data_IF_674819316993
#
_entry.id   IF_674819316993
#
_cell.length_a   1.000
_cell.length_b   1.000
_cell.length_c   1.000
_cell.angle_alpha   90.00
_cell.angle_beta   90.00
_cell.angle_gamma   90.00
#
_symmetry.space_group_name_H-M   'P 1'
#
loop_
_entity.id
_entity.type
_entity.pdbx_description
1 polymer ?
#
# COMPACT_ATOMS: atom_id res chain seq x y z
N UNK A 1 6.50 2.51 38.63
CA UNK A 1 6.53 1.13 37.76
C UNK A 1 5.67 1.62 36.43
N UNK A 2 6.60 2.46 35.42
CA UNK A 2 6.20 2.73 33.82
C UNK A 2 6.43 1.72 33.20
N UNK A 3 5.21 0.97 32.57
CA UNK A 3 5.27 0.54 31.59
C UNK A 3 5.48 0.78 30.25
N UNK A 4 6.59 2.16 30.34
CA UNK A 4 6.72 2.72 28.48
C UNK A 4 7.19 1.52 27.91
N UNK A 5 6.30 0.64 27.38
CA UNK A 5 6.80 -0.28 25.95
C UNK A 5 6.60 0.90 25.07
N UNK A 6 7.61 0.62 24.32
CA UNK A 6 7.94 1.42 23.01
C UNK A 6 6.46 0.78 21.98
N UNK A 7 6.10 1.39 21.47
CA UNK A 7 4.79 0.72 19.98
C UNK A 7 6.07 -0.13 19.17
N UNK A 8 6.02 -1.44 19.50
CA UNK A 8 6.67 -2.32 18.58
C UNK A 8 6.35 -1.62 16.54
N UNK A 9 7.49 -1.77 16.15
CA UNK A 9 7.59 -1.60 14.29
C UNK A 9 6.66 -2.37 13.84
N UNK A 10 5.30 -1.55 13.45
CA UNK A 10 4.74 -2.30 12.41
C UNK A 10 4.96 -3.59 11.63
N UNK A 11 4.99 -4.29 11.85
CA UNK A 11 5.25 -6.04 10.97
C UNK A 11 4.32 -5.37 9.72
N UNK A 12 5.27 -4.67 8.74
CA UNK A 12 5.00 -5.15 7.21
C UNK A 12 5.50 -6.47 6.73
N UNK A 13 3.99 -7.24 5.94
CA UNK A 13 4.08 -8.01 5.18
C UNK A 13 4.01 -8.40 3.87
N UNK A 14 4.35 -8.70 2.91
CA UNK A 14 4.24 -8.58 1.60
C UNK A 14 4.19 -10.34 0.75
N UNK A 15 3.02 -9.90 0.15
CA UNK A 15 3.31 -11.51 -0.62
C UNK A 15 2.83 -10.79 -2.26
N UNK A 16 2.85 -11.96 -3.20
CA UNK A 16 2.90 -12.22 -4.63
C UNK A 16 2.23 -12.86 -4.66
N UNK A 17 0.94 -12.97 -5.88
CA UNK A 17 -0.11 -14.11 -6.58
C UNK A 17 -0.07 -13.73 -7.99
N UNK A 18 0.91 -14.35 -8.71
CA UNK A 18 0.81 -13.86 -10.21
C UNK A 18 1.57 -12.64 -10.91
N UNK A 19 0.52 -11.66 -10.74
CA UNK A 19 0.57 -10.79 -10.81
C UNK A 19 0.10 -9.24 -10.03
N UNK A 20 -0.36 -9.36 -9.25
CA UNK A 20 -0.62 -9.17 -7.92
C UNK A 20 0.15 -9.21 -7.10
N UNK A 21 0.17 -7.94 -6.40
CA UNK A 21 1.25 -7.45 -5.10
C UNK A 21 0.33 -7.22 -3.90
N UNK A 22 0.76 -7.84 -2.91
CA UNK A 22 -0.41 -7.88 -1.30
C UNK A 22 0.32 -7.37 -0.35
N UNK A 23 0.36 -5.96 -0.06
CA UNK A 23 1.06 -5.92 1.40
C UNK A 23 0.08 -5.55 2.67
N UNK A 24 -0.06 -6.37 3.45
CA UNK A 24 -0.49 -5.86 4.60
C UNK A 24 0.72 -5.36 5.66
N UNK A 25 -0.33 -4.38 7.06
CA UNK A 25 0.32 -4.08 7.96
C UNK A 25 -0.22 -3.94 9.16
N UNK A 26 0.13 -4.20 10.43
CA UNK A 26 -0.85 -3.81 11.63
C UNK A 26 -1.16 -2.44 11.72
N UNK A 27 -2.55 -1.94 11.45
CA UNK A 27 -2.36 -0.36 11.66
C UNK A 27 -3.00 0.04 13.55
N UNK A 28 -3.73 -1.40 13.74
CA UNK A 28 -3.66 -0.87 15.29
C UNK A 28 -4.95 -1.90 16.08
N UNK A 29 -5.40 -1.33 17.21
CA UNK A 29 -6.41 -1.86 17.58
C UNK A 29 -7.60 -1.14 17.79
N UNK A 30 -8.96 -1.78 17.43
CA UNK A 30 -10.76 -1.60 17.59
C UNK A 30 -10.96 -1.89 18.81
N UNK A 31 -11.62 -1.69 19.48
CA UNK A 31 -12.74 -1.88 21.02
C UNK A 31 -13.52 -2.78 20.33
N UNK A 32 -14.03 -3.43 20.85
CA UNK A 32 -15.20 -4.50 20.41
C UNK A 32 -16.68 -3.92 21.59
N UNK A 33 -17.82 -4.39 20.77
CA UNK A 33 -19.26 -3.85 21.75
C UNK A 33 -18.92 -4.73 22.94
N UNK A 34 -18.58 -6.02 23.01
CA UNK A 34 -19.25 -7.53 24.24
C UNK A 34 -17.54 -7.07 24.94
N UNK A 35 -16.62 -5.98 24.82
CA UNK A 35 -15.79 -5.95 25.53
C UNK A 35 -14.36 -6.57 24.97
N UNK A 36 -13.05 -6.09 25.16
CA UNK A 36 -11.89 -6.62 24.60
C UNK A 36 -11.54 -5.77 22.89
N UNK A 37 -10.35 -5.97 22.64
CA UNK A 37 -9.96 -5.27 21.28
C UNK A 37 -10.07 -6.29 20.41
N UNK A 38 -10.11 -6.14 18.79
CA UNK A 38 -9.76 -6.36 17.82
C UNK A 38 -8.48 -5.83 17.18
N UNK A 39 -7.68 -6.75 16.49
CA UNK A 39 -6.51 -6.12 15.76
C UNK A 39 -7.13 -5.30 14.59
N UNK A 40 -6.97 -4.51 13.82
CA UNK A 40 -6.79 -3.73 12.58
C UNK A 40 -5.46 -3.51 11.77
N UNK A 41 -5.54 -3.91 10.62
CA UNK A 41 -4.82 -4.25 9.79
C UNK A 41 -5.54 -3.31 8.43
N UNK A 42 -4.47 -2.80 8.17
CA UNK A 42 -4.68 -2.09 6.43
C UNK A 42 -3.68 -2.83 5.64
N UNK A 43 -4.14 -2.68 4.51
CA UNK A 43 -3.90 -3.19 3.20
C UNK A 43 -3.56 -2.17 1.98
N UNK A 44 -2.51 -2.64 0.54
CA UNK A 44 -2.70 -2.43 -0.18
C UNK A 44 -2.16 -3.27 -1.08
N UNK A 45 -3.55 -3.19 -2.58
CA UNK A 45 -3.18 -4.30 -3.36
C UNK A 45 -2.50 -3.34 -4.59
N UNK A 46 -1.92 -4.19 -5.07
CA UNK A 46 -1.18 -3.67 -6.89
C UNK A 46 -1.06 -4.57 -7.70
N UNK A 47 -1.65 -4.06 -8.93
CA UNK A 47 -1.16 -5.24 -9.94
C UNK A 47 -0.38 -4.81 -11.03
N UNK A 48 1.04 -5.57 -10.67
CA UNK A 48 2.44 -5.42 -11.40
C UNK A 48 2.30 -5.58 -13.76
N UNK A 49 1.42 -5.77 -13.86
CA UNK A 49 1.03 -5.79 -15.00
C UNK A 49 0.29 -4.74 -15.93
N UNK A 50 -0.11 -3.83 -14.83
CA UNK A 50 -0.86 -2.34 -15.43
C UNK A 50 -0.14 -1.08 -14.61
N UNK A 51 1.03 -1.30 -15.04
CA UNK A 51 2.20 0.34 -14.79
C UNK A 51 1.52 1.42 -14.60
N UNK A 52 1.41 2.14 -13.30
CA UNK A 52 0.50 3.42 -13.27
C UNK A 52 -1.07 3.33 -13.21
N UNK A 53 -1.26 1.70 -12.81
CA UNK A 53 -2.94 1.68 -11.88
C UNK A 53 -2.89 2.09 -10.33
N UNK A 54 -3.50 2.71 -10.14
CA UNK A 54 -3.65 3.24 -8.44
C UNK A 54 -3.96 1.93 -8.32
N UNK A 55 -2.89 1.88 -7.08
CA UNK A 55 -3.18 1.37 -6.06
C UNK A 55 -4.80 1.25 -5.05
N UNK A 56 -5.09 -0.06 -4.68
CA UNK A 56 -6.25 -0.13 -4.15
C UNK A 56 -5.72 -0.07 -2.41
N UNK A 57 -6.33 1.14 -1.82
CA UNK A 57 -5.64 0.25 -0.46
C UNK A 57 -7.44 0.61 0.75
N UNK A 58 -6.80 -0.64 1.94
CA UNK A 58 -8.16 -0.81 2.50
C UNK A 58 -7.88 -0.47 4.07
N UNK A 59 -8.34 -0.85 4.98
CA UNK A 59 -8.14 -0.88 6.67
C UNK A 59 -9.19 -1.85 7.13
N UNK A 60 -10.64 -2.54 6.54
CA UNK A 60 -11.49 -3.41 6.46
C UNK A 60 -11.31 -4.72 7.16
N UNK A 61 -9.84 -5.27 7.68
CA UNK A 61 -9.41 -6.46 7.94
C UNK A 61 -9.35 -6.20 9.13
N UNK A 62 -9.97 -6.91 10.13
CA UNK A 62 -10.17 -7.36 11.75
C UNK A 62 -9.80 -8.76 11.80
N UNK A 63 -9.02 -8.68 13.17
CA UNK A 63 -9.15 -9.98 13.63
C UNK A 63 -10.21 -10.27 14.47
N UNK A 64 -10.12 -11.63 15.08
CA UNK A 64 -11.05 -12.18 16.30
C UNK A 64 -10.79 -11.34 17.44
N UNK A 65 -11.42 -11.31 18.78
CA UNK A 65 -11.46 -10.59 19.92
C UNK A 65 -10.24 -10.97 20.51
N UNK A 66 -9.86 -9.97 20.82
CA UNK A 66 -8.43 -11.09 21.85
C UNK A 66 -7.03 -11.93 21.11
N UNK A 67 -6.92 -11.42 19.95
CA UNK A 67 -6.45 -12.28 19.24
C UNK A 67 -4.51 -11.64 18.85
N UNK A 68 -3.86 -12.25 18.90
CA UNK A 68 -2.31 -11.28 18.64
C UNK A 68 -2.55 -10.48 17.41
N UNK A 69 -1.41 -9.36 17.25
CA UNK A 69 -1.75 -8.66 15.97
C UNK A 69 -0.77 -9.71 15.07
N UNK A 70 -0.90 -10.73 14.47
CA UNK A 70 -0.27 -11.55 13.88
C UNK A 70 -0.61 -11.26 12.31
N UNK A 71 0.33 -10.63 11.89
CA UNK A 71 0.27 -10.13 10.11
C UNK A 71 -0.22 -11.29 9.42
N UNK A 72 0.30 -12.77 9.24
CA UNK A 72 0.31 -13.95 8.56
C UNK A 72 -1.46 -14.23 8.49
N UNK A 73 -2.04 -13.95 9.99
CA UNK A 73 -3.69 -13.89 10.13
C UNK A 73 -4.25 -13.28 9.69
N UNK A 74 -3.45 -11.51 9.92
CA UNK A 74 -4.59 -10.81 8.29
C UNK A 74 -3.98 -10.78 7.20
N UNK A 75 -3.20 -11.40 6.84
CA UNK A 75 -2.87 -11.89 5.29
C UNK A 75 -3.75 -12.92 4.79
N UNK A 76 -3.78 -14.15 5.31
CA UNK A 76 -4.88 -15.09 5.16
C UNK A 76 -6.03 -14.79 5.00
N UNK A 77 -6.61 -13.29 5.55
CA UNK A 77 -7.97 -12.93 5.79
C UNK A 77 -8.10 -12.41 4.32
N UNK A 78 -7.02 -11.24 4.01
CA UNK A 78 -6.88 -10.59 2.93
C UNK A 78 -6.93 -11.80 1.56
N UNK A 79 -6.37 -12.65 1.09
CA UNK A 79 -6.39 -13.35 0.47
C UNK A 79 -7.84 -14.32 0.36
N UNK A 80 -8.26 -14.28 1.37
CA UNK A 80 -9.96 -15.19 1.55
C UNK A 80 -11.07 -14.21 1.14
N UNK A 81 -10.90 -12.77 1.30
CA UNK A 81 -11.35 -12.32 0.42
C UNK A 81 -11.38 -11.84 -0.72
N UNK A 82 -10.00 -12.08 -1.82
CA UNK A 82 -9.87 -11.46 -2.95
C UNK A 82 -10.21 -12.84 -3.53
N UNK A 83 -10.19 -14.06 -3.03
CA UNK A 83 -10.74 -15.33 -3.74
C UNK A 83 -12.50 -15.33 -3.57
N UNK A 84 -12.66 -15.11 -2.37
CA UNK A 84 -14.64 -14.52 -2.20
C UNK A 84 -14.58 -13.82 -3.69
N UNK A 85 -13.93 -12.58 -4.08
CA UNK A 85 -14.38 -11.50 -4.78
C UNK A 85 -13.77 -12.28 -6.03
N UNK A 86 -13.13 -12.92 -6.47
CA UNK A 86 -12.94 -13.90 -7.83
C UNK A 86 -14.11 -14.27 -8.08
N UNK A 87 -14.35 -15.45 -7.26
CA UNK A 87 -15.90 -16.33 -7.46
C UNK A 87 -16.70 -15.44 -7.76
N UNK A 88 -16.79 -13.94 -6.98
CA UNK A 88 -18.19 -13.55 -7.63
C UNK A 88 -18.38 -13.06 -8.60
N UNK A 89 -17.14 -12.97 -9.19
CA UNK A 89 -16.30 -12.59 -10.76
C UNK A 89 -17.25 -13.33 -11.59
N UNK A 90 -16.76 -14.61 -11.18
CA UNK A 90 -16.67 -15.79 -12.22
C UNK A 90 -18.41 -16.14 -12.18
N UNK A 91 -19.17 -16.06 -10.98
CA UNK A 91 -20.52 -15.59 -10.98
C UNK A 91 -21.26 -15.00 -11.76
N UNK A 92 -20.66 -13.75 -11.80
CA UNK A 92 -21.55 -12.48 -12.76
C UNK A 92 -21.38 -12.98 -13.99
N UNK A 93 -20.08 -13.35 -14.78
CA UNK A 93 -20.08 -14.14 -15.78
C UNK A 93 -20.49 -15.07 -16.31
N UNK A 94 -20.81 -15.84 -15.83
CA UNK A 94 -21.81 -17.03 -15.71
C UNK A 94 -23.51 -16.46 -15.56
N UNK A 95 -23.60 -15.71 -14.86
CA UNK A 95 -25.21 -15.22 -14.57
C UNK A 95 -24.95 -13.51 -14.62
N UNK A 96 -25.72 -13.02 -15.63
CA UNK A 96 -25.08 -11.26 -15.47
C UNK A 96 -26.01 -10.81 -15.06
N UNK A 97 -27.33 -11.47 -14.75
CA UNK A 97 -28.51 -10.86 -13.76
C UNK A 97 -28.12 -10.65 -12.03
N UNK A 98 -27.43 -11.37 -11.87
CA UNK A 98 -27.17 -11.94 -10.41
C UNK A 98 -25.98 -10.07 -10.30
N UNK A 99 -26.66 -9.98 -8.78
CA UNK A 99 -25.35 -8.95 -7.76
C UNK A 99 -25.26 -9.41 -6.76
N UNK A 100 -23.89 -10.39 -6.86
CA UNK A 100 -23.45 -10.83 -5.37
C UNK A 100 -22.38 -10.18 -4.29
N UNK A 101 -23.31 -9.96 -3.24
CA UNK A 101 -22.66 -9.06 -2.35
C UNK A 101 -21.58 -8.58 -2.04
N UNK A 102 -20.22 -9.62 -2.19
CA UNK A 102 -18.53 -9.55 -2.57
C UNK A 102 -17.63 -8.79 -3.77
N UNK A 103 -19.23 -8.40 -4.84
CA UNK A 103 -18.68 -7.61 -6.19
C UNK A 103 -18.06 -6.18 -5.64
N UNK A 104 -19.00 -5.95 -4.77
CA UNK A 104 -19.15 -4.98 -4.26
C UNK A 104 -17.39 -3.95 -3.08
N UNK A 105 -17.53 -5.56 -2.51
CA UNK A 105 -15.97 -5.56 -1.75
C UNK A 105 -14.94 -4.96 -1.66
N UNK A 106 -14.28 -5.13 -3.25
CA UNK A 106 -13.57 -4.31 -4.01
C UNK A 106 -13.76 -3.71 -4.78
N UNK A 107 -12.88 -2.36 -5.48
CA UNK A 107 -13.28 -2.18 -7.13
C UNK A 107 -13.09 -3.18 -8.13
N UNK A 108 -13.89 -2.77 -9.40
CA UNK A 108 -13.77 -3.78 -10.00
C UNK A 108 -12.30 -4.30 -10.54
N UNK A 109 -11.23 -3.49 -10.76
CA UNK A 109 -10.29 -4.06 -11.45
C UNK A 109 -9.56 -5.01 -10.25
N UNK A 110 -10.21 -4.84 -9.47
CA UNK A 110 -9.35 -5.85 -8.24
C UNK A 110 -9.87 -6.75 -8.56
N UNK A 111 -11.32 -7.45 -8.48
CA UNK A 111 -11.99 -8.53 -8.82
C UNK A 111 -11.61 -9.34 -9.87
N UNK A 112 -11.25 -8.43 -10.84
CA UNK A 112 -10.78 -9.18 -12.19
C UNK A 112 -9.75 -9.10 -11.81
N UNK A 113 -8.76 -8.69 -11.39
CA UNK A 113 -7.41 -9.11 -11.14
C UNK A 113 -7.37 -11.01 -10.52
N UNK A 114 -8.02 -10.51 -9.11
CA UNK A 114 -8.01 -11.70 -8.26
C UNK A 114 -8.53 -12.89 -8.82
N UNK A 115 -9.49 -12.43 -9.79
CA UNK A 115 -9.97 -13.83 -11.20
C UNK A 115 -9.19 -14.45 -11.51
N UNK A 116 -8.19 -13.52 -13.00
CA UNK A 116 -7.42 -14.02 -13.10
C UNK A 116 -6.22 -14.30 -12.89
N UNK A 117 -5.88 -14.26 -11.29
CA UNK A 117 -4.97 -14.36 -10.63
C UNK A 117 -5.40 -15.97 -9.17
N UNK A 118 -6.75 -16.08 -9.85
CA UNK A 118 -7.48 -17.17 -8.73
C UNK A 118 -6.44 -18.56 -8.36
N UNK A 119 -5.63 -18.72 -9.40
CA UNK A 119 -5.14 -20.61 -8.88
C UNK A 119 -3.67 -19.71 -8.48
N UNK A 120 -3.21 -18.65 -8.47
CA UNK A 120 -1.85 -18.05 -7.84
C UNK A 120 -2.32 -17.69 -6.20
N UNK A 121 -3.53 -17.58 -6.17
CA UNK A 121 -3.84 -16.89 -4.58
C UNK A 121 -4.27 -18.40 -3.79
N UNK A 122 -5.08 -19.43 -4.65
CA UNK A 122 -5.36 -20.74 -3.60
C UNK A 122 -3.90 -21.13 -3.75
N UNK A 123 -2.94 -21.07 -4.45
CA UNK A 123 -1.48 -21.60 -3.76
C UNK A 123 -0.69 -20.82 -2.69
N UNK A 124 -0.89 -19.61 -2.28
CA UNK A 124 -0.78 -18.50 -1.52
C UNK A 124 -1.31 -18.80 -0.42
N UNK A 125 -2.75 -19.41 -0.44
CA UNK A 125 -3.46 -19.41 1.21
C UNK A 125 -3.12 -20.75 1.46
N UNK A 126 -2.86 -21.48 0.61
CA UNK A 126 -2.08 -23.18 0.97
C UNK A 126 -0.46 -23.19 1.55
N UNK A 127 0.15 -22.25 1.34
CA UNK A 127 1.87 -21.72 1.78
C UNK A 127 1.13 -20.84 3.14
N UNK A 128 0.31 -19.77 2.95
CA UNK A 128 0.19 -19.49 4.51
C UNK A 128 -0.60 -20.12 5.53
N UNK A 129 -1.35 -21.49 4.85
CA UNK A 129 -1.65 -22.09 6.25
C UNK A 129 -0.81 -23.01 6.23
N UNK A 130 0.32 -23.69 5.75
CA UNK A 130 1.18 -24.88 5.75
C UNK A 130 2.89 -23.73 5.62
N UNK A 131 3.44 -23.03 6.58
CA UNK A 131 4.36 -22.58 6.23
C UNK A 131 5.83 -23.33 6.05
N UNK A 132 5.62 -24.76 5.49
CA UNK A 132 6.87 -25.45 5.05
C UNK A 132 6.20 -26.99 4.20
N UNK A 133 5.14 -27.14 3.63
CA UNK A 133 4.71 -28.05 3.18
C UNK A 133 4.02 -28.27 1.89
N UNK A 134 5.17 -28.37 1.08
CA UNK A 134 4.47 -29.17 -0.31
C UNK A 134 6.22 -28.57 -1.17
N UNK A 135 6.74 -29.90 -1.51
CA UNK A 135 7.50 -30.83 -1.78
C UNK A 135 8.64 -29.88 -3.02
N UNK A 136 9.73 -30.24 -3.43
CA UNK A 136 10.60 -29.97 -4.22
C UNK A 136 10.51 -29.50 -5.61
N UNK A 137 9.83 -28.09 -5.66
CA UNK A 137 10.12 -27.40 -6.96
C UNK A 137 10.46 -25.68 -6.73
N UNK A 138 11.38 -25.69 -6.19
CA UNK A 138 12.05 -23.92 -6.55
C UNK A 138 11.46 -23.72 -5.42
N UNK A 139 11.40 -23.74 -3.84
CA UNK A 139 12.16 -22.63 -3.01
C UNK A 139 13.70 -22.32 -4.13
N UNK A 140 13.37 -21.18 -4.62
CA UNK A 140 14.37 -20.53 -4.54
C UNK A 140 15.07 -19.56 -3.75
N UNK A 141 15.50 -20.86 -2.18
CA UNK A 141 16.37 -20.22 -1.89
C UNK A 141 17.57 -20.07 -2.69
N UNK A 142 17.53 -19.20 -3.45
CA UNK A 142 18.91 -18.16 -3.89
C UNK A 142 19.32 -17.69 -2.23
N UNK A 143 20.76 -18.66 -2.23
CA UNK A 143 21.61 -18.18 -1.31
C UNK A 143 21.77 -16.68 -1.53
N UNK A 144 21.52 -16.02 -0.70
CA UNK A 144 21.57 -14.64 -0.77
C UNK A 144 23.30 -14.88 -1.01
N UNK A 145 23.94 -13.98 -1.64
CA UNK A 145 24.93 -14.01 -1.43
C UNK A 145 25.52 -13.22 0.19
N UNK A 146 26.04 -13.99 0.79
CA UNK A 146 26.75 -14.05 1.93
C UNK A 146 26.14 -12.21 2.76
N UNK A 147 25.49 -12.38 3.89
CA UNK A 147 25.13 -10.87 3.94
C UNK A 147 26.15 -10.19 4.67
N UNK A 148 27.13 -9.45 4.03
CA UNK A 148 27.80 -8.80 4.96
C UNK A 148 27.70 -7.39 5.59
N UNK A 149 26.97 -7.58 6.48
CA UNK A 149 26.53 -6.96 7.28
C UNK A 149 28.16 -5.27 7.65
N UNK A 150 27.75 -4.32 8.06
CA UNK A 150 28.36 -2.89 7.81
C UNK A 150 27.62 -1.89 7.49
N UNK A 151 26.77 -1.62 8.07
CA UNK A 151 25.91 0.08 8.33
C UNK A 151 25.44 -0.27 9.97
N UNK A 152 25.51 0.81 10.83
CA UNK A 152 25.24 0.66 12.14
C UNK A 152 23.77 1.05 11.89
N UNK A 153 22.81 0.48 12.72
CA UNK A 153 21.64 0.56 12.77
C UNK A 153 21.09 1.33 13.03
N UNK A 154 20.30 2.07 12.31
CA UNK A 154 19.58 3.43 12.33
C UNK A 154 19.09 3.56 13.83
N UNK A 155 19.41 4.41 14.96
CA UNK A 155 19.06 4.52 16.27
C UNK A 155 17.68 5.70 15.83
N UNK A 156 16.52 5.40 16.12
CA UNK A 156 14.94 5.90 16.20
C UNK A 156 15.16 7.26 16.05
N UNK A 157 15.42 7.64 14.86
CA UNK A 157 15.58 8.88 13.70
C UNK A 157 15.08 8.23 12.55
N UNK A 158 13.69 9.43 12.01
CA UNK A 158 12.93 9.21 11.25
C UNK A 158 13.46 9.05 10.09
N UNK A 159 13.01 7.87 9.11
CA UNK A 159 14.00 7.67 7.75
C UNK A 159 14.01 8.43 7.03
N UNK A 160 15.74 9.14 6.98
CA UNK A 160 16.20 10.25 6.11
C UNK A 160 15.47 10.05 4.55
N UNK A 161 15.42 11.45 3.93
CA UNK A 161 15.00 11.44 2.40
C UNK A 161 16.89 11.50 1.89
N UNK A 162 17.13 10.79 0.75
CA UNK A 162 16.39 9.72 0.35
C UNK A 162 17.10 8.67 1.18
N UNK A 163 16.23 7.07 1.09
CA UNK A 163 16.13 5.81 1.98
C UNK A 163 17.59 5.30 1.50
N UNK A 164 17.82 5.46 0.12
CA UNK A 164 18.72 4.85 -0.58
C UNK A 164 19.38 5.94 -1.55
N UNK A 165 20.01 5.52 -2.65
CA UNK A 165 20.94 6.54 -3.77
C UNK A 165 20.23 6.08 -4.78
N UNK A 166 19.43 5.06 -5.12
CA UNK A 166 19.03 4.71 -6.20
C UNK A 166 18.12 4.00 -6.01
N UNK A 167 16.98 3.69 -6.77
CA UNK A 167 16.42 2.67 -6.83
C UNK A 167 15.83 2.01 -8.15
N UNK A 168 15.48 1.04 -8.24
CA UNK A 168 15.25 -0.16 -9.58
C UNK A 168 14.03 0.56 -10.60
N UNK A 169 14.67 0.53 -11.69
CA UNK A 169 13.40 0.96 -12.81
C UNK A 169 13.50 -0.39 -13.61
N UNK A 170 14.41 -1.36 -13.73
CA UNK A 170 13.64 -2.43 -14.35
C UNK A 170 15.18 -3.20 -14.39
N UNK A 171 14.74 -4.68 -13.58
CA UNK A 171 15.82 -6.09 -13.84
C UNK A 171 15.18 -6.75 -14.44
N UNK A 172 16.23 -7.31 -15.39
CA UNK A 172 16.02 -8.36 -17.02
C UNK A 172 17.14 -9.64 -16.20
N UNK A 173 17.43 -10.50 -17.11
CA UNK A 173 17.70 -11.62 -17.14
C UNK A 173 17.53 -12.55 -18.00
N UNK A 174 18.37 -13.62 -18.46
CA UNK A 174 18.42 -14.37 -19.23
C UNK A 174 17.78 -14.01 -20.62
N UNK A 175 17.53 -14.83 -21.54
CA UNK A 175 17.20 -14.37 -22.84
C UNK A 175 16.71 -12.55 -23.06
N UNK A 176 15.82 -11.59 -22.42
CA UNK A 176 15.60 -10.49 -22.26
C UNK A 176 17.25 -9.69 -21.81
N UNK A 177 17.78 -10.16 -20.91
CA UNK A 177 18.58 -8.96 -20.64
C UNK A 177 20.19 -9.64 -21.68
N UNK A 178 20.17 -10.84 -22.33
CA UNK A 178 20.86 -11.05 -23.30
C UNK A 178 20.93 -9.86 -24.18
N UNK A 179 19.40 -10.13 -24.87
CA UNK A 179 18.66 -8.94 -26.02
C UNK A 179 19.78 -7.62 -25.48
N UNK A 180 19.71 -7.21 -24.59
CA UNK A 180 20.16 -5.80 -24.27
C UNK A 180 21.86 -5.40 -23.89
N UNK A 181 22.28 -6.79 -23.81
CA UNK A 181 24.06 -6.83 -23.98
C UNK A 181 24.22 -6.46 -25.40
N UNK A 182 23.56 -7.15 -26.16
CA UNK A 182 23.42 -7.49 -27.71
C UNK A 182 23.47 -6.14 -27.96
N UNK A 183 22.35 -5.07 -27.52
CA UNK A 183 22.04 -4.12 -28.19
C UNK A 183 23.40 -2.96 -27.31
N UNK A 184 23.79 -3.31 -26.35
CA UNK A 184 24.87 -2.57 -25.27
C UNK A 184 26.31 -2.60 -26.31
N UNK A 185 26.90 -3.92 -26.82
CA UNK A 185 27.86 -4.19 -27.49
C UNK A 185 27.74 -3.58 -29.33
N UNK A 186 26.40 -3.58 -30.06
CA UNK A 186 26.74 -3.39 -30.94
C UNK A 186 26.21 -1.79 -31.15
N UNK A 187 25.70 -1.06 -30.13
CA UNK A 187 24.86 0.56 -30.12
C UNK A 187 25.42 1.33 -29.02
N UNK A 188 26.16 0.65 -28.23
CA UNK A 188 26.86 1.35 -27.27
C UNK A 188 25.59 1.95 -26.04
N UNK A 189 26.22 2.13 -24.57
CA UNK A 189 25.55 2.59 -23.09
C UNK A 189 23.90 2.90 -23.79
N UNK A 190 24.65 4.18 -24.26
CA UNK A 190 23.49 5.31 -24.61
C UNK A 190 22.74 4.61 -25.25
N UNK A 191 22.41 4.14 -26.11
CA UNK A 191 21.70 3.09 -26.84
C UNK A 191 20.86 2.14 -26.02
N UNK A 192 21.63 1.50 -25.29
CA UNK A 192 20.87 0.56 -24.24
C UNK A 192 20.08 1.21 -22.88
N UNK A 193 20.84 2.17 -22.44
CA UNK A 193 19.97 3.01 -21.64
C UNK A 193 18.99 3.75 -21.78
N UNK A 194 18.67 3.93 -23.15
CA UNK A 194 17.61 5.18 -23.61
C UNK A 194 16.31 3.92 -24.07
N UNK A 195 16.57 2.76 -24.09
CA UNK A 195 15.84 1.41 -24.68
C UNK A 195 15.25 1.47 -23.15
N UNK A 196 15.91 0.81 -22.18
CA UNK A 196 15.46 0.29 -21.16
C UNK A 196 14.62 1.92 -20.10
N UNK A 197 15.32 3.01 -20.70
CA UNK A 197 14.47 4.19 -19.80
C UNK A 197 12.85 4.30 -20.40
N UNK A 198 12.88 3.44 -21.60
CA UNK A 198 11.25 3.44 -21.71
C UNK A 198 10.18 2.83 -21.07
N UNK A 199 10.82 2.05 -19.69
CA UNK A 199 10.06 1.78 -18.86
C UNK A 199 10.13 2.75 -17.57
N UNK A 200 10.38 3.26 -17.06
CA UNK A 200 10.89 4.16 -16.13
C UNK A 200 9.79 5.36 -16.43
N UNK A 201 8.43 5.15 -15.51
CA UNK A 201 7.31 6.14 -15.79
C UNK A 201 7.34 7.57 -14.52
N UNK A 202 8.88 7.64 -14.14
CA UNK A 202 9.19 8.91 -13.52
C UNK A 202 8.81 8.08 -12.16
N UNK A 203 7.76 9.33 -11.50
CA UNK A 203 7.33 9.21 -10.29
C UNK A 203 6.53 8.05 -9.89
N UNK A 204 5.80 7.54 -11.01
CA UNK A 204 5.02 5.97 -10.37
C UNK A 204 6.15 5.29 -10.06
N UNK A 205 7.07 4.98 -10.97
CA UNK A 205 8.42 3.43 -10.70
C UNK A 205 8.90 4.23 -9.57
N UNK A 206 9.41 5.08 -8.96
CA UNK A 206 9.87 5.39 -8.23
C UNK A 206 9.09 5.49 -6.76
N UNK A 207 7.69 5.46 -6.94
CA UNK A 207 6.75 4.82 -5.94
C UNK A 207 7.06 3.56 -5.87
N UNK A 208 6.12 2.73 -6.84
CA UNK A 208 6.91 1.21 -6.57
C UNK A 208 7.87 0.82 -6.31
N UNK A 209 8.95 1.54 -6.47
CA UNK A 209 10.30 0.98 -6.27
C UNK A 209 10.39 1.41 -4.69
N UNK A 210 9.85 2.48 -4.02
CA UNK A 210 9.73 3.03 -2.53
C UNK A 210 9.20 1.75 -1.81
N UNK A 211 7.71 1.31 -2.55
CA UNK A 211 7.01 0.50 -1.85
C UNK A 211 7.31 -0.73 -1.67
N UNK A 212 8.19 -1.41 -2.49
CA UNK A 212 8.73 -2.79 -2.92
C UNK A 212 10.06 -2.95 -2.35
N UNK A 213 10.31 -1.60 -1.72
CA UNK A 213 11.76 -1.69 -0.97
C UNK A 213 12.93 -2.08 -1.95
N UNK A 214 12.75 -1.54 -3.06
CA UNK A 214 13.51 -1.89 -4.28
C UNK A 214 14.48 -0.89 -4.54
N UNK A 215 15.21 -0.46 -3.81
CA UNK A 215 16.32 0.77 -3.28
C UNK A 215 17.31 0.66 -2.81
N UNK A 216 18.63 0.85 -3.39
CA UNK A 216 19.94 0.86 -3.04
C UNK A 216 20.47 1.92 -2.77
N UNK A 217 21.30 1.19 -1.39
CA UNK A 217 22.60 2.37 -0.76
C UNK A 217 23.29 2.96 -1.71
N UNK A 218 23.83 1.77 -2.89
CA UNK A 218 24.90 1.53 -3.67
C UNK A 218 24.17 0.98 -4.91
N UNK A 219 24.96 0.71 -6.10
CA UNK A 219 25.19 -0.36 -7.15
C UNK A 219 25.27 -1.13 -6.76
N UNK A 220 24.37 -2.39 -7.32
CA UNK A 220 24.63 -3.74 -7.06
C UNK A 220 25.62 -4.63 -7.62
N UNK A 221 26.86 -4.99 -6.56
CA UNK A 221 27.68 -5.02 -7.46
C UNK A 221 27.97 -6.64 -7.40
N UNK A 222 27.92 -7.72 -8.40
CA UNK A 222 28.20 -9.06 -8.17
C UNK A 222 29.93 -9.63 -9.15
N UNK A 223 30.18 -10.61 -8.84
CA UNK A 223 31.85 -10.64 -9.26
C UNK A 223 31.52 -10.82 -11.06
N UNK A 224 32.11 -10.15 -12.28
CA UNK A 224 31.76 -9.79 -13.36
C UNK A 224 30.86 -9.49 -13.78
N UNK A 225 30.22 -8.16 -13.16
CA UNK A 225 29.18 -7.24 -13.42
C UNK A 225 30.36 -5.84 -14.37
N UNK A 226 29.36 -5.05 -14.96
CA UNK A 226 29.95 -3.88 -15.32
C UNK A 226 29.07 -3.07 -15.52
N UNK A 227 29.22 -1.64 -15.28
CA UNK A 227 28.51 -0.63 -15.03
C UNK A 227 29.02 0.42 -16.80
N UNK A 228 27.75 1.03 -16.58
CA UNK A 228 27.67 2.43 -17.31
C UNK A 228 26.54 3.34 -16.62
N UNK A 229 26.69 4.47 -17.36
CA UNK A 229 26.03 5.42 -16.66
C UNK A 229 25.65 6.49 -17.71
N UNK A 230 24.55 7.12 -17.76
CA UNK A 230 24.04 8.54 -18.67
C UNK A 230 23.21 8.95 -17.79
N UNK A 231 23.17 10.44 -17.48
CA UNK A 231 22.31 10.89 -16.99
C UNK A 231 21.82 10.66 -15.67
N UNK A 232 20.70 10.11 -15.05
CA UNK A 232 20.26 9.88 -14.21
C UNK A 232 20.74 8.41 -13.66
N UNK A 233 20.93 7.54 -15.04
CA UNK A 233 20.45 5.91 -14.59
C UNK A 233 21.98 5.60 -14.60
N UNK A 234 21.74 4.65 -13.82
CA UNK A 234 23.25 3.94 -13.91
C UNK A 234 22.65 2.13 -14.40
N UNK A 235 23.61 1.62 -15.84
CA UNK A 235 23.36 0.68 -15.94
C UNK A 235 24.04 -0.65 -15.04
N UNK A 236 23.75 -1.66 -14.58
CA UNK A 236 24.74 -2.33 -13.91
C UNK A 236 24.70 -3.59 -14.88
N UNK A 237 25.13 -4.52 -15.50
CA UNK A 237 24.93 -5.66 -16.45
C UNK A 237 26.12 -6.80 -16.22
N UNK A 238 25.75 -8.06 -16.19
CA UNK A 238 26.92 -9.06 -16.80
C UNK A 238 26.82 -9.80 -18.09
N UNK A 239 27.66 -9.32 -18.77
CA UNK A 239 27.49 -9.59 -19.80
C UNK A 239 27.30 -11.64 -20.02
N UNK A 240 28.30 -12.36 -19.38
CA UNK A 240 28.04 -13.75 -19.43
C UNK A 240 26.75 -14.51 -18.98
N UNK A 241 25.75 -14.05 -17.90
CA UNK A 241 24.90 -14.52 -17.39
C UNK A 241 23.53 -13.81 -18.30
N UNK A 242 23.54 -12.83 -19.13
CA UNK A 242 22.51 -11.96 -19.55
C UNK A 242 21.80 -11.27 -18.30
N UNK A 243 22.26 -10.97 -17.23
CA UNK A 243 21.65 -9.85 -16.17
C UNK A 243 22.28 -8.80 -16.47
N UNK A 244 20.63 -7.84 -16.19
CA UNK A 244 21.00 -6.34 -16.97
C UNK A 244 19.68 -5.80 -14.92
N UNK A 245 20.68 -4.51 -15.02
CA UNK A 245 19.94 -4.03 -13.67
C UNK A 245 19.62 -2.33 -14.15
N UNK A 246 18.81 -1.83 -14.57
CA UNK A 246 18.84 -0.12 -14.58
C UNK A 246 18.22 0.09 -13.31
N UNK A 247 19.11 0.98 -12.95
CA UNK A 247 18.38 1.91 -11.85
C UNK A 247 18.64 3.69 -11.95
N UNK A 248 18.04 4.11 -11.39
CA UNK A 248 17.51 5.62 -11.43
C UNK A 248 18.29 6.10 -9.59
N UNK A 249 19.01 7.41 -9.93
CA UNK A 249 19.10 7.98 -8.85
C UNK A 249 17.82 9.08 -8.16
N UNK A 250 17.51 8.92 -6.81
CA UNK A 250 16.40 9.43 -5.87
C UNK A 250 16.64 11.49 -6.32
N UNK A 251 15.16 11.57 -6.32
CA UNK A 251 15.39 13.09 -6.90
C UNK A 251 16.13 13.69 -5.26
N UNK A 252 16.83 14.57 -5.45
CA UNK A 252 16.90 15.31 -3.86
C UNK A 252 16.04 15.85 -2.68
N UNK A 253 14.82 16.17 -3.71
CA UNK A 253 13.60 16.35 -2.91
C UNK A 253 12.55 15.38 -2.45
N UNK A 254 12.09 15.14 -1.38
CA UNK A 254 10.95 14.51 -1.09
C UNK A 254 9.83 14.63 -1.48
N UNK A 255 9.33 13.35 -2.00
CA UNK A 255 7.88 13.84 -2.79
C UNK A 255 6.82 13.76 -1.41
N UNK A 256 5.39 14.14 -1.88
CA UNK A 256 4.71 14.94 -1.01
C UNK A 256 4.06 13.40 0.60
N UNK A 257 4.33 13.55 1.46
CA UNK A 257 3.33 12.35 2.42
C UNK A 257 4.82 11.39 2.52
N UNK A 258 6.20 11.49 1.80
CA UNK A 258 7.00 10.13 2.84
C UNK A 258 7.59 10.97 4.00
N UNK A 259 7.87 10.14 5.25
CA UNK A 259 7.72 8.97 4.94
C UNK A 259 6.46 8.05 4.80
N UNK A 260 5.48 8.46 5.26
CA UNK A 260 4.27 7.92 6.07
C UNK A 260 3.79 6.99 4.84
N UNK A 261 3.60 7.44 3.81
CA UNK A 261 2.99 7.35 2.65
C UNK A 261 3.73 5.50 2.03
N UNK A 262 4.86 5.39 2.68
CA UNK A 262 5.70 4.47 1.98
C UNK A 262 6.42 3.25 2.98
N UNK A 263 6.37 3.65 4.66
CA UNK A 263 6.65 3.22 5.19
C UNK A 263 5.61 2.54 6.54
N UNK A 264 4.08 2.60 6.03
CA UNK A 264 3.26 2.23 6.39
C UNK A 264 3.10 3.17 7.96
N UNK A 265 4.02 3.90 8.13
CA UNK A 265 3.90 5.21 9.55
C UNK A 265 2.80 6.26 9.39
N UNK A 266 1.57 6.12 9.91
CA UNK A 266 0.96 6.86 9.65
C UNK A 266 0.90 7.73 10.69
N UNK A 267 1.16 9.12 11.06
CA UNK A 267 1.29 9.85 12.25
C UNK A 267 -0.10 9.95 13.01
N UNK A 268 0.07 9.91 14.49
CA UNK A 268 -1.63 9.68 15.35
C UNK A 268 -1.97 10.91 14.54
N UNK A 269 -3.51 10.51 13.81
CA UNK A 269 -3.86 11.78 13.76
C UNK A 269 -4.04 12.97 14.43
N UNK A 270 -4.20 14.59 14.13
CA UNK A 270 -3.38 15.46 15.01
C UNK A 270 -4.92 14.93 15.77
N UNK A 271 -4.51 15.18 17.18
CA UNK A 271 -5.52 15.00 17.95
C UNK A 271 -6.49 15.86 18.38
N UNK A 272 -7.86 15.60 18.32
CA UNK A 272 -9.30 16.49 17.97
C UNK A 272 -8.21 17.90 18.40
N UNK A 273 -8.33 18.93 17.13
CA UNK A 273 -7.99 20.01 17.24
C UNK A 273 -8.68 20.92 18.80
N UNK A 274 -7.33 20.95 19.71
CA UNK A 274 -7.85 22.02 20.92
C UNK A 274 -8.59 22.86 20.48
N UNK A 275 -9.87 22.32 21.24
CA UNK A 275 -11.20 22.82 21.37
C UNK A 275 -11.23 24.42 21.30
N UNK A 276 -11.08 24.92 20.26
CA UNK A 276 -10.84 26.55 20.72
C UNK A 276 -12.18 27.24 21.37
N UNK A 277 -11.68 27.53 22.42
CA UNK A 277 -11.90 27.71 24.18
C UNK A 277 -13.20 29.27 23.61
N UNK A 278 -14.24 28.31 22.95
CA UNK A 278 -15.25 29.60 23.38
C UNK A 278 -15.48 29.89 24.71
N UNK A 279 -14.75 31.11 25.01
CA UNK A 279 -14.99 31.45 26.70
C UNK A 279 -16.41 31.73 27.18
N UNK A 280 -16.98 31.44 27.70
CA UNK A 280 -18.17 31.44 28.03
C UNK A 280 -18.48 33.21 28.44
N UNK A 281 -19.35 33.55 27.65
CA UNK A 281 -19.63 35.20 27.66
C UNK A 281 -20.40 34.95 28.72
N UNK A 282 -19.85 35.80 29.78
CA UNK A 282 -20.76 36.16 31.42
C UNK A 282 -22.06 36.51 30.85
N UNK A 283 -23.03 36.43 31.77
CA UNK A 283 -24.20 36.78 31.76
C UNK A 283 -24.33 38.02 32.49
N UNK A 284 -24.42 39.19 31.98
CA UNK A 284 -25.10 40.47 32.43
C UNK A 284 -26.27 40.65 32.70
N UNK A 285 -26.54 40.21 33.56
CA UNK A 285 -28.24 40.69 34.46
C UNK A 285 -28.53 42.00 34.43
N UNK A 286 -29.56 42.04 33.63
CA UNK A 286 -30.26 43.51 34.03
C UNK A 286 -31.66 43.57 34.42
N UNK A 287 -31.89 43.14 35.54
CA UNK A 287 -33.58 42.98 36.50
C UNK A 287 -34.35 43.98 35.89
N UNK A 288 -35.76 43.85 35.65
CA UNK A 288 -37.01 44.59 35.82
C UNK A 288 -37.27 46.01 35.45
N UNK A 289 -38.56 46.07 34.86
CA UNK A 289 -40.12 46.43 34.92
C UNK A 289 -40.39 46.33 33.98
N UNK A 290 -42.10 46.51 34.32
CA UNK A 290 -43.37 46.42 33.59
C UNK A 290 -43.63 45.88 32.32
N UNK A 291 -44.62 44.92 32.50
CA UNK A 291 -46.37 44.83 33.24
C UNK A 291 -46.94 45.30 31.60
N UNK A 292 -47.62 44.37 31.10
CA UNK A 292 -49.09 44.41 30.11
C UNK A 292 -49.14 43.18 29.81
N UNK A 293 -49.77 42.07 30.01
CA UNK A 293 -50.96 41.94 30.45
C UNK A 293 -51.65 40.72 29.07
N UNK A 294 -51.52 39.79 28.46
CA UNK A 294 -52.68 39.11 27.85
C UNK A 294 -54.16 39.48 26.90
N UNK A 295 -54.65 38.53 26.58
CA UNK A 295 -54.91 37.62 25.44
C UNK A 295 -55.31 37.41 24.33
N UNK A 296 -54.70 36.94 23.28
CA UNK A 296 -55.47 36.32 22.42
C UNK A 296 -57.27 35.82 22.08
N UNK A 297 -58.53 35.99 21.38
CA UNK A 297 -59.21 34.62 21.54
C UNK A 297 -59.25 34.27 20.14
N UNK A 298 -59.29 33.03 19.95
CA UNK A 298 -60.27 32.40 18.60
C UNK A 298 -60.69 33.16 18.08
N UNK A 299 -61.56 33.44 16.81
CA UNK A 299 -62.92 32.38 16.06
C UNK A 299 -62.42 32.50 14.37
N UNK A 300 -63.14 31.56 13.66
CA UNK A 300 -64.22 30.97 12.41
C UNK A 300 -62.90 32.23 11.01
N UNK A 301 -63.27 31.07 10.53
CA UNK A 301 -63.93 30.39 9.04
C UNK A 301 -65.03 31.39 8.53
N UNK A 302 -65.21 31.28 7.30
CA UNK A 302 -64.79 30.89 6.03
C UNK A 302 -64.73 32.58 4.73
N UNK A 303 -64.67 32.02 3.81
CA UNK A 303 -64.81 32.16 2.58
C UNK A 303 -64.56 33.50 1.22
N UNK A 304 -64.08 33.01 0.23
CA UNK A 304 -64.02 33.17 -0.91
C UNK A 304 -64.98 33.87 -1.87
N UNK A 305 -64.47 34.94 -2.23
CA UNK A 305 -64.85 35.35 -3.82
C UNK A 305 -65.36 36.66 -3.92
N UNK A 306 -65.28 37.46 -5.02
CA UNK A 306 -65.31 38.46 -5.95
C UNK A 306 -64.65 39.44 -5.77
N UNK A 307 -64.26 40.26 -6.82
CA UNK A 307 -64.44 40.59 -8.50
C UNK A 307 -63.18 41.28 -9.11
N UNK A 308 -62.83 41.73 -10.14
CA UNK A 308 -63.60 41.58 -11.11
C UNK A 308 -62.17 41.79 -12.34
#
# INVERSE_FOLDING_TARGET
MNNDTPPSARELVTRQAGSLSLALWHDGTTPDEDGGYRQRYAYRIADATVPGALPHDGRDIHSGVGADGDTTAGMTSLVTLLSAAAESYRHQMSNPLSAPESLNLFPAWVTEAAYLNSDELTMLALELEHPGGLGPNESATAEAPPVTSAGPEPTGEAPAWPPGRYYTVIFLQDEEGHAVVDLLQDQGAQAAIDHLAQWDYGSETMEAALFNQDYHADVPHYSGTSEATDGPYVLSYQPGLGTVHLLRQFPAQAPDGWPNRYTGVIDPAPGPAAAQAVAPRATATRTAAGHAIDPEPARTRPDDGLSL
#
